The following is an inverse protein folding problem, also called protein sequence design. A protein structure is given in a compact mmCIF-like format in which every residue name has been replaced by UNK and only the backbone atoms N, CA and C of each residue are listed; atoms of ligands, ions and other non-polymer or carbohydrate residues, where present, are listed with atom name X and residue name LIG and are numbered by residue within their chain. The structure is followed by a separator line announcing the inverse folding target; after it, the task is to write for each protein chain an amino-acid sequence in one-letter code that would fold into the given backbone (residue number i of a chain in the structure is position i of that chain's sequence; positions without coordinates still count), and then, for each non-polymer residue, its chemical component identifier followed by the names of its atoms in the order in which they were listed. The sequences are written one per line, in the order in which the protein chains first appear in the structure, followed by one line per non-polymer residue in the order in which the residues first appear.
data_IF_471050764172
#
_entry.id   IF_471050764172
#
_cell.length_a   1.000
_cell.length_b   1.000
_cell.length_c   1.000
_cell.angle_alpha   90.00
_cell.angle_beta   90.00
_cell.angle_gamma   90.00
#
_symmetry.space_group_name_H-M   'P 1'
#
loop_
_entity.id
_entity.type
_entity.pdbx_description
1 polymer ?
#
# COMPACT_ATOMS: atom_id res chain seq x y z
N UNK A 1 -108.01 -69.06 24.62
CA UNK A 1 -107.02 -68.55 23.59
C UNK A 1 -106.41 -67.70 24.33
N UNK A 2 -106.87 -66.96 25.58
CA UNK A 2 -105.74 -65.52 25.95
C UNK A 2 -104.96 -66.31 26.79
N UNK A 3 -104.62 -67.54 27.27
CA UNK A 3 -103.13 -67.65 27.98
C UNK A 3 -102.39 -67.97 27.27
N UNK A 4 -102.07 -67.57 25.47
CA UNK A 4 -101.06 -68.68 25.42
C UNK A 4 -100.65 -66.90 24.15
N UNK A 5 -101.39 -65.76 24.30
CA UNK A 5 -101.02 -64.39 23.73
C UNK A 5 -99.75 -63.82 24.93
N UNK A 6 -100.73 -64.01 26.23
CA UNK A 6 -99.82 -63.80 27.52
C UNK A 6 -98.32 -64.22 27.74
N UNK A 7 -98.55 -65.92 27.57
CA UNK A 7 -96.84 -66.64 26.98
C UNK A 7 -96.39 -66.15 26.06
N UNK A 8 -96.42 -65.61 24.74
CA UNK A 8 -96.01 -65.00 24.21
C UNK A 8 -95.47 -64.12 24.28
N UNK A 9 -96.02 -62.59 24.21
CA UNK A 9 -95.78 -61.06 24.91
C UNK A 9 -94.42 -61.44 26.06
N UNK A 10 -94.54 -62.01 26.72
CA UNK A 10 -93.51 -62.23 28.35
C UNK A 10 -92.52 -62.88 27.19
N UNK A 11 -92.20 -63.65 26.34
CA UNK A 11 -91.40 -64.10 25.42
C UNK A 11 -90.33 -63.63 24.95
N UNK A 12 -91.27 -62.54 23.79
CA UNK A 12 -90.95 -61.46 23.21
C UNK A 12 -90.34 -60.21 24.55
N UNK A 13 -90.85 -59.66 25.19
CA UNK A 13 -90.09 -59.20 26.58
C UNK A 13 -89.10 -59.64 26.46
N UNK A 14 -88.94 -60.57 27.20
CA UNK A 14 -87.53 -61.31 27.74
C UNK A 14 -86.39 -61.17 26.46
N UNK A 15 -87.21 -61.55 25.23
CA UNK A 15 -86.00 -61.61 23.98
C UNK A 15 -85.26 -60.09 23.61
N UNK A 16 -86.34 -59.23 23.97
CA UNK A 16 -85.69 -57.84 23.69
C UNK A 16 -85.18 -57.36 25.10
N UNK A 17 -85.42 -57.64 26.34
CA UNK A 17 -84.21 -57.48 27.40
C UNK A 17 -82.79 -57.71 27.49
N UNK A 18 -83.15 -59.29 26.93
CA UNK A 18 -81.48 -59.83 26.40
C UNK A 18 -80.97 -58.98 24.88
N UNK A 19 -81.45 -58.50 24.14
CA UNK A 19 -80.77 -58.07 22.79
C UNK A 19 -80.66 -56.47 23.71
N UNK A 20 -81.01 -56.02 24.42
CA UNK A 20 -81.25 -54.54 25.01
C UNK A 20 -79.72 -54.53 25.82
N UNK A 21 -79.62 -56.02 26.58
CA UNK A 21 -78.24 -56.06 27.61
C UNK A 21 -77.59 -56.60 26.85
N UNK A 22 -77.42 -57.48 25.67
CA UNK A 22 -76.19 -57.46 24.61
C UNK A 22 -75.48 -56.35 24.00
N UNK A 23 -76.77 -55.15 23.47
CA UNK A 23 -76.30 -53.89 23.11
C UNK A 23 -75.59 -53.32 23.67
N UNK A 24 -76.05 -52.91 25.12
CA UNK A 24 -75.24 -52.56 25.86
C UNK A 24 -73.98 -52.73 26.65
N UNK A 25 -74.22 -54.15 26.31
CA UNK A 25 -72.45 -55.01 26.65
C UNK A 25 -71.61 -54.99 25.35
N UNK A 26 -72.13 -54.44 23.55
CA UNK A 26 -71.79 -54.05 23.00
C UNK A 26 -70.81 -52.73 22.95
N UNK A 27 -71.95 -51.62 23.31
CA UNK A 27 -71.79 -50.61 23.49
C UNK A 27 -70.21 -50.27 24.04
N UNK A 28 -70.10 -50.91 25.56
CA UNK A 28 -69.61 -50.55 26.86
C UNK A 28 -68.39 -51.08 26.53
N UNK A 29 -68.17 -52.21 25.55
CA UNK A 29 -66.97 -53.34 24.91
C UNK A 29 -66.60 -51.95 23.86
N UNK A 30 -67.18 -51.46 22.99
CA UNK A 30 -66.76 -50.17 21.89
C UNK A 30 -66.31 -48.80 22.97
N UNK A 31 -67.05 -48.18 23.67
CA UNK A 31 -66.09 -47.20 24.43
C UNK A 31 -65.12 -48.01 25.20
N UNK A 32 -64.94 -48.77 25.77
CA UNK A 32 -63.32 -49.20 26.14
C UNK A 32 -62.92 -49.80 25.24
N UNK A 33 -62.47 -49.76 24.32
CA UNK A 33 -62.12 -49.66 23.42
C UNK A 33 -61.04 -48.39 22.81
N UNK A 34 -62.61 -47.34 22.47
CA UNK A 34 -62.41 -46.08 21.94
C UNK A 34 -60.95 -45.65 23.25
N UNK A 35 -61.47 -45.65 24.13
CA UNK A 35 -61.09 -45.19 25.39
C UNK A 35 -59.13 -45.54 25.36
N UNK A 36 -58.97 -46.90 24.81
CA UNK A 36 -57.54 -47.99 24.75
C UNK A 36 -57.13 -47.16 23.80
N UNK A 37 -57.41 -46.77 22.32
CA UNK A 37 -56.94 -45.92 21.35
C UNK A 37 -56.86 -44.89 21.39
N UNK A 38 -57.46 -44.03 22.49
CA UNK A 38 -57.29 -42.51 22.48
C UNK A 38 -56.10 -42.70 23.73
N UNK A 39 -55.96 -43.70 24.61
CA UNK A 39 -55.09 -43.69 25.31
C UNK A 39 -53.30 -43.74 24.32
N UNK A 40 -53.20 -44.98 23.80
CA UNK A 40 -52.52 -45.36 22.64
C UNK A 40 -51.92 -44.13 21.61
N UNK A 41 -53.33 -43.11 21.54
CA UNK A 41 -52.69 -42.14 20.43
C UNK A 41 -52.21 -40.75 21.01
N UNK A 42 -52.36 -40.31 22.68
CA UNK A 42 -51.80 -39.67 23.50
C UNK A 42 -50.78 -40.11 23.94
N UNK A 43 -50.05 -41.38 24.22
CA UNK A 43 -48.86 -41.68 24.17
C UNK A 43 -47.77 -41.70 23.05
N UNK A 44 -48.27 -41.72 21.63
CA UNK A 44 -47.27 -41.63 20.17
C UNK A 44 -47.34 -40.19 20.16
N UNK A 45 -48.48 -39.36 20.38
CA UNK A 45 -47.90 -37.79 20.21
C UNK A 45 -47.26 -37.49 21.29
N UNK A 46 -46.97 -37.62 22.37
CA UNK A 46 -46.08 -37.78 23.36
C UNK A 46 -44.69 -37.82 22.57
N UNK A 47 -44.78 -39.17 21.88
CA UNK A 47 -42.87 -39.81 21.87
C UNK A 47 -42.46 -38.71 20.22
N UNK A 48 -43.87 -38.76 19.27
CA UNK A 48 -43.58 -37.83 18.28
C UNK A 48 -43.10 -36.04 18.85
N UNK A 49 -43.62 -35.85 19.84
CA UNK A 49 -43.34 -34.32 20.30
C UNK A 49 -42.00 -34.74 20.81
N UNK A 50 -41.61 -35.48 21.75
CA UNK A 50 -40.16 -35.58 21.67
C UNK A 50 -39.04 -36.02 20.67
N UNK A 51 -39.37 -36.75 19.95
CA UNK A 51 -38.80 -37.29 18.49
C UNK A 51 -38.65 -35.92 17.99
N UNK A 52 -39.08 -35.15 17.78
CA UNK A 52 -39.64 -33.32 17.05
C UNK A 52 -38.69 -32.69 17.61
N UNK A 53 -38.98 -32.17 18.76
CA UNK A 53 -37.84 -31.45 19.75
C UNK A 53 -36.38 -32.16 19.82
N UNK A 54 -35.84 -33.28 19.87
CA UNK A 54 -34.60 -33.85 19.47
C UNK A 54 -33.99 -33.54 18.05
N UNK A 55 -34.79 -33.86 17.18
CA UNK A 55 -34.29 -33.63 15.54
C UNK A 55 -34.09 -31.83 15.37
N UNK A 56 -34.95 -31.21 15.99
CA UNK A 56 -34.91 -29.71 16.24
C UNK A 56 -33.60 -29.43 16.97
N UNK A 57 -32.89 -29.55 18.26
CA UNK A 57 -31.81 -29.45 18.75
C UNK A 57 -30.67 -29.41 17.87
N UNK A 58 -30.98 -31.16 17.35
CA UNK A 58 -30.01 -31.84 16.50
C UNK A 58 -29.51 -31.07 15.53
N UNK A 59 -30.51 -30.03 14.46
CA UNK A 59 -30.90 -29.35 13.03
C UNK A 59 -29.66 -28.14 13.83
N UNK A 60 -30.64 -27.28 15.03
CA UNK A 60 -29.63 -26.05 15.59
C UNK A 60 -28.36 -26.69 15.80
N UNK A 61 -27.58 -27.50 16.58
CA UNK A 61 -26.32 -27.77 16.98
C UNK A 61 -25.60 -28.06 15.47
N UNK A 62 -26.30 -28.55 14.33
CA UNK A 62 -25.66 -28.12 12.91
C UNK A 62 -25.90 -27.21 12.44
N UNK A 63 -26.80 -26.23 12.30
CA UNK A 63 -26.44 -24.45 11.97
C UNK A 63 -25.61 -23.95 12.61
N UNK A 64 -24.96 -24.34 13.82
CA UNK A 64 -23.99 -23.75 14.53
C UNK A 64 -22.67 -24.45 13.76
N UNK A 65 -22.33 -25.61 13.50
CA UNK A 65 -21.40 -26.12 12.63
C UNK A 65 -20.93 -25.54 11.57
N UNK A 66 -22.04 -25.49 10.29
CA UNK A 66 -22.09 -24.68 9.49
C UNK A 66 -21.43 -23.05 9.11
N UNK A 67 -22.36 -22.32 10.44
CA UNK A 67 -21.84 -20.96 10.82
C UNK A 67 -20.48 -20.70 10.70
N UNK A 68 -20.05 -21.82 11.72
CA UNK A 68 -18.21 -21.98 12.60
C UNK A 68 -17.70 -22.19 10.56
N UNK A 69 -17.59 -23.17 10.61
CA UNK A 69 -17.55 -24.17 8.84
C UNK A 69 -17.45 -22.47 8.17
N UNK A 70 -18.27 -21.62 7.62
CA UNK A 70 -18.17 -20.73 7.28
C UNK A 70 -17.33 -19.58 7.24
N UNK A 71 -16.76 -19.28 8.49
CA UNK A 71 -15.81 -18.42 9.27
C UNK A 71 -14.75 -18.70 8.61
N UNK A 72 -14.15 -20.21 9.10
CA UNK A 72 -13.20 -20.74 8.59
C UNK A 72 -12.80 -20.57 7.18
N UNK A 73 -13.65 -21.01 6.72
CA UNK A 73 -13.97 -21.00 4.82
C UNK A 73 -13.60 -19.13 4.56
N UNK A 74 -13.85 -18.70 4.94
CA UNK A 74 -13.86 -17.01 4.99
C UNK A 74 -12.33 -16.65 5.36
N UNK A 75 -11.76 -17.12 6.32
CA UNK A 75 -10.49 -17.40 6.66
C UNK A 75 -9.84 -17.50 5.80
N UNK A 76 -9.49 -18.49 5.59
CA UNK A 76 -8.94 -19.36 4.61
C UNK A 76 -8.36 -18.93 2.94
N UNK A 77 -10.12 -18.56 2.71
CA UNK A 77 -9.79 -17.90 1.17
C UNK A 77 -9.11 -16.53 1.14
N UNK A 78 -8.99 -15.18 2.62
CA UNK A 78 -8.33 -14.52 2.75
C UNK A 78 -6.85 -14.77 2.43
N UNK A 79 -6.21 -15.87 3.05
CA UNK A 79 -5.17 -16.26 3.19
C UNK A 79 -4.62 -16.68 1.82
N UNK A 80 -5.15 -17.74 0.96
CA UNK A 80 -4.92 -17.84 -0.44
C UNK A 80 -4.83 -16.87 -1.03
N UNK A 81 -5.79 -15.87 -0.87
CA UNK A 81 -5.65 -14.35 -1.73
C UNK A 81 -4.32 -13.48 -1.27
N UNK A 82 -4.12 -13.48 -0.36
CA UNK A 82 -2.44 -13.09 0.49
C UNK A 82 -1.52 -14.31 -0.35
N UNK A 83 -1.35 -15.16 0.03
CA UNK A 83 -0.43 -16.15 -1.34
C UNK A 83 -0.44 -15.57 -2.34
N UNK A 84 -1.68 -15.58 -2.80
CA UNK A 84 -1.60 -15.74 -4.32
C UNK A 84 -0.66 -14.20 -4.81
N UNK A 85 -1.10 -13.21 -4.13
CA UNK A 85 -0.31 -11.60 -4.45
C UNK A 85 0.97 -11.87 -4.26
N UNK A 86 1.31 -12.47 -3.39
CA UNK A 86 2.99 -12.36 -2.94
C UNK A 86 3.75 -13.80 -4.38
N UNK A 87 2.81 -14.60 -4.65
CA UNK A 87 3.20 -15.61 -5.96
C UNK A 87 4.11 -14.42 -6.74
N UNK A 88 2.33 -13.84 -7.38
CA UNK A 88 2.38 -12.54 -8.64
C UNK A 88 3.68 -12.07 -8.31
N UNK A 89 4.10 -11.63 -7.25
CA UNK A 89 5.12 -10.09 -7.18
C UNK A 89 6.76 -11.16 -7.48
N UNK A 90 6.67 -11.97 -6.42
CA UNK A 90 7.44 -12.95 -7.06
C UNK A 90 8.15 -13.34 -8.34
N UNK A 91 6.93 -13.78 -9.14
CA UNK A 91 7.11 -14.07 -10.37
C UNK A 91 7.44 -12.92 -11.07
N UNK A 92 6.70 -11.61 -10.71
CA UNK A 92 7.53 -10.27 -11.75
C UNK A 92 9.33 -10.53 -11.55
N UNK A 93 9.85 -10.58 -10.40
CA UNK A 93 11.13 -10.42 -10.04
C UNK A 93 11.69 -11.32 -10.80
N UNK A 94 11.44 -12.72 -10.74
CA UNK A 94 11.90 -14.20 -11.42
C UNK A 94 12.14 -13.55 -12.93
N UNK A 95 11.12 -12.99 -13.31
CA UNK A 95 11.27 -12.18 -14.80
C UNK A 95 11.93 -11.34 -14.90
N UNK A 96 12.44 -10.25 -14.35
CA UNK A 96 13.43 -9.61 -14.43
C UNK A 96 14.86 -9.75 -14.15
N UNK A 97 15.05 -10.96 -13.60
CA UNK A 97 16.41 -11.71 -13.31
C UNK A 97 17.56 -11.93 -14.96
N UNK A 98 16.75 -11.94 -15.88
CA UNK A 98 17.57 -12.49 -16.91
C UNK A 98 18.14 -10.76 -17.83
N UNK A 99 17.35 -9.82 -17.39
CA UNK A 99 17.57 -8.50 -17.95
C UNK A 99 18.46 -7.76 -16.99
N UNK A 100 18.90 -8.68 -15.72
CA UNK A 100 19.76 -7.88 -14.49
C UNK A 100 20.85 -8.78 -14.87
N UNK A 101 20.57 -9.86 -15.31
CA UNK A 101 22.21 -10.70 -15.14
C UNK A 101 22.62 -9.86 -16.85
N UNK A 102 21.56 -9.41 -18.10
CA UNK A 102 22.22 -9.18 -19.30
C UNK A 102 22.96 -7.83 -19.39
N UNK A 103 22.26 -6.83 -18.07
CA UNK A 103 22.95 -5.68 -17.72
C UNK A 103 24.25 -5.84 -17.01
N UNK A 104 24.05 -6.93 -16.16
CA UNK A 104 25.57 -6.79 -15.37
C UNK A 104 26.46 -7.31 -16.15
N UNK A 105 26.08 -8.64 -17.14
CA UNK A 105 26.95 -9.03 -18.12
C UNK A 105 27.94 -7.39 -18.81
N UNK A 106 26.99 -6.72 -19.56
CA UNK A 106 27.67 -5.67 -20.32
C UNK A 106 28.23 -4.56 -19.25
N UNK A 107 27.82 -4.40 -18.16
CA UNK A 107 28.69 -3.46 -17.35
C UNK A 107 30.15 -4.26 -16.89
N UNK A 108 30.40 -5.38 -17.03
CA UNK A 108 31.48 -6.30 -16.57
C UNK A 108 32.07 -6.04 -18.26
N UNK A 109 31.52 -6.11 -19.03
CA UNK A 109 32.43 -6.05 -20.90
C UNK A 109 33.01 -4.67 -20.87
N UNK A 110 32.05 -4.00 -20.25
CA UNK A 110 32.60 -2.39 -20.61
C UNK A 110 33.94 -2.13 -19.01
N UNK A 111 33.82 -2.51 -17.90
CA UNK A 111 34.62 -2.64 -17.49
C UNK A 111 36.50 -2.91 -17.91
N UNK A 112 36.02 -4.27 -18.13
CA UNK A 112 37.50 -4.66 -19.11
C UNK A 112 37.49 -3.97 -20.29
N UNK A 113 36.80 -3.70 -20.74
CA UNK A 113 36.82 -3.04 -22.11
C UNK A 113 37.77 -1.56 -22.02
N UNK A 114 38.19 -1.09 -20.79
CA UNK A 114 38.24 0.58 -20.34
C UNK A 114 39.96 -0.28 -19.34
N UNK A 115 40.04 -1.43 -19.02
CA UNK A 115 41.32 -1.73 -18.93
C UNK A 115 42.40 -1.30 -19.81
N UNK A 116 42.27 -1.27 -20.82
CA UNK A 116 43.56 -1.03 -21.83
C UNK A 116 43.47 0.66 -21.69
N UNK A 117 42.47 1.41 -21.06
CA UNK A 117 42.57 3.09 -21.27
C UNK A 117 43.49 2.87 -20.09
N UNK A 118 42.76 2.50 -18.80
CA UNK A 118 43.18 2.76 -17.32
C UNK A 118 45.17 2.08 -17.93
N UNK A 119 45.32 1.16 -18.90
CA UNK A 119 47.07 1.03 -18.48
C UNK A 119 47.60 2.24 -19.26
N UNK A 120 47.03 2.88 -20.60
CA UNK A 120 47.66 4.11 -20.71
C UNK A 120 47.33 5.10 -19.91
N UNK A 121 46.47 5.42 -19.16
CA UNK A 121 46.55 6.18 -17.82
C UNK A 121 48.19 6.39 -17.06
N UNK A 122 48.13 5.01 -16.72
CA UNK A 122 49.67 4.67 -15.65
C UNK A 122 50.36 4.74 -16.77
N UNK A 123 50.61 4.36 -18.04
CA UNK A 123 51.86 4.82 -18.76
C UNK A 123 52.06 6.32 -18.89
N UNK A 124 50.94 7.32 -19.36
CA UNK A 124 51.30 8.47 -19.00
C UNK A 124 51.66 9.25 -17.38
N UNK A 125 51.29 8.75 -16.63
CA UNK A 125 51.53 9.01 -15.28
C UNK A 125 52.84 8.67 -14.88
N UNK A 126 53.26 7.64 -15.74
CA UNK A 126 55.23 7.43 -15.72
C UNK A 126 55.84 8.04 -16.39
N UNK A 127 55.58 8.73 -17.47
CA UNK A 127 55.79 9.46 -18.36
C UNK A 127 56.17 11.33 -17.82
N UNK A 128 54.54 11.74 -17.10
CA UNK A 128 54.86 12.77 -16.58
C UNK A 128 55.80 12.98 -14.90
N UNK A 129 56.06 11.82 -14.22
CA UNK A 129 56.45 11.85 -13.39
C UNK A 129 58.61 12.12 -13.89
N UNK A 130 58.36 10.92 -15.27
CA UNK A 130 59.99 11.14 -16.09
C UNK A 130 60.34 12.78 -15.96
N UNK A 131 58.94 13.15 -16.52
CA UNK A 131 59.32 14.38 -17.37
C UNK A 131 59.77 15.54 -16.02
N UNK A 132 58.58 15.67 -14.98
CA UNK A 132 58.85 16.40 -13.77
C UNK A 132 60.52 16.27 -13.30
N UNK A 133 60.72 14.71 -13.02
CA UNK A 133 62.29 14.69 -12.36
C UNK A 133 63.21 15.06 -13.40
N UNK A 134 62.99 14.96 -14.78
CA UNK A 134 63.87 15.88 -15.61
C UNK A 134 63.93 17.66 -15.78
N UNK A 135 62.86 17.98 -15.00
CA UNK A 135 62.56 19.73 -14.94
C UNK A 135 63.23 19.91 -13.43
N UNK A 136 63.21 18.85 -12.16
CA UNK A 136 63.48 19.17 -11.14
C UNK A 136 65.37 19.43 -11.72
N UNK A 137 65.47 18.60 -12.36
CA UNK A 137 67.23 18.80 -12.81
C UNK A 137 67.28 19.88 -13.45
N UNK A 138 66.41 20.47 -14.28
CA UNK A 138 66.87 21.80 -14.71
C UNK A 138 66.22 22.66 -14.13
N UNK A 139 65.77 22.84 -13.05
CA UNK A 139 65.68 23.81 -11.91
C UNK A 139 67.12 24.32 -11.17
N UNK A 140 67.80 23.04 -10.60
CA UNK A 140 68.95 22.98 -10.34
C UNK A 140 70.22 23.15 -11.33
N UNK A 141 69.93 23.56 -12.05
CA UNK A 141 70.93 23.86 -13.07
C UNK A 141 71.00 25.76 -13.45
N UNK A 142 70.12 25.89 -13.39
CA UNK A 142 69.76 27.75 -13.38
C UNK A 142 70.33 28.03 -12.15
N UNK A 143 70.60 27.93 -10.96
CA UNK A 143 70.65 28.56 -10.07
C UNK A 143 71.75 29.93 -10.25
N UNK A 144 72.79 29.52 -11.56
CA UNK A 144 73.40 30.73 -12.31
C UNK A 144 73.51 31.88 -12.35
N UNK A 145 71.78 31.86 -13.08
CA UNK A 145 70.93 33.22 -13.92
C UNK A 145 70.11 34.16 -12.42
N UNK A 146 69.80 33.71 -11.39
CA UNK A 146 69.35 34.51 -10.45
C UNK A 146 69.93 36.05 -9.92
N UNK A 147 70.91 36.26 -10.18
CA UNK A 147 71.22 37.43 -9.90
C UNK A 147 70.99 38.90 -10.92
N UNK A 148 70.30 38.37 -11.74
CA UNK A 148 69.58 39.32 -12.89
C UNK A 148 68.12 39.45 -12.75
N UNK A 149 67.16 38.49 -12.13
CA UNK A 149 66.06 38.17 -12.49
C UNK A 149 65.39 39.20 -10.95
N UNK A 150 66.23 39.42 -10.05
CA UNK A 150 65.66 40.23 -9.05
C UNK A 150 65.72 41.58 -9.38
N UNK A 151 66.52 41.76 -10.20
CA UNK A 151 66.10 43.17 -11.05
C UNK A 151 64.81 43.45 -11.67
N UNK A 152 64.39 42.58 -12.54
CA UNK A 152 62.89 42.51 -13.37
C UNK A 152 62.11 42.45 -12.18
N UNK A 153 61.95 41.30 -10.94
CA UNK A 153 60.82 41.46 -10.32
C UNK A 153 60.17 42.29 -9.37
N UNK A 154 61.67 43.97 -9.37
CA UNK A 154 61.15 44.69 -9.02
C UNK A 154 60.39 45.37 -10.03
N UNK A 155 60.54 45.87 -11.53
CA UNK A 155 59.52 46.38 -12.50
C UNK A 155 58.27 45.55 -12.25
N UNK A 156 58.28 44.24 -12.14
CA UNK A 156 57.13 43.69 -12.33
C UNK A 156 56.33 43.97 -11.29
N UNK A 157 56.71 44.03 -9.94
CA UNK A 157 56.06 44.56 -9.02
C UNK A 157 55.28 45.91 -8.91
N UNK A 158 56.02 46.56 -9.43
CA UNK A 158 55.26 48.23 -9.87
C UNK A 158 54.17 47.80 -10.87
N UNK A 159 54.73 46.94 -11.85
CA UNK A 159 53.83 47.01 -12.96
C UNK A 159 52.23 46.74 -12.81
N UNK A 160 52.73 45.68 -11.67
CA UNK A 160 51.29 44.93 -11.21
C UNK A 160 50.70 45.73 -10.15
N UNK A 161 51.09 46.58 -9.65
CA UNK A 161 50.55 48.15 -8.46
C UNK A 161 49.75 48.64 -9.11
N UNK A 162 49.47 49.09 -10.82
CA UNK A 162 49.82 49.81 -11.27
C UNK A 162 48.28 48.89 -12.39
N UNK A 163 48.55 47.52 -12.57
CA UNK A 163 47.32 47.02 -12.97
C UNK A 163 46.25 47.36 -11.75
N UNK A 164 46.95 46.88 -10.54
CA UNK A 164 45.41 46.74 -9.03
C UNK A 164 44.48 48.11 -8.81
N UNK A 165 45.35 49.33 -9.41
CA UNK A 165 44.74 50.54 -9.85
C UNK A 165 43.95 50.59 -10.73
N UNK A 166 43.71 50.05 -12.27
CA UNK A 166 43.09 50.05 -12.75
C UNK A 166 42.04 49.06 -13.21
N UNK A 167 42.03 47.62 -12.42
CA UNK A 167 41.20 46.85 -12.02
C UNK A 167 39.95 47.15 -11.00
N UNK A 168 40.38 48.34 -10.08
CA UNK A 168 39.67 48.69 -8.71
C UNK A 168 38.46 49.89 -9.64
N UNK A 169 39.00 50.57 -10.84
CA UNK A 169 38.17 51.45 -10.84
C UNK A 169 36.89 50.99 -12.52
N UNK A 170 37.21 50.53 -13.15
CA UNK A 170 36.34 49.46 -14.09
C UNK A 170 36.42 47.76 -14.22
N UNK A 171 35.83 47.63 -13.55
CA UNK A 171 35.15 45.97 -13.69
C UNK A 171 34.07 45.79 -12.09
N UNK A 172 32.56 45.79 -12.63
CA UNK A 172 31.82 44.55 -11.92
C UNK A 172 31.82 43.44 -11.75
N UNK A 173 32.13 42.96 -10.61
CA UNK A 173 32.11 41.17 -10.41
C UNK A 173 30.96 40.74 -11.11
N UNK A 174 31.02 40.43 -12.16
CA UNK A 174 30.29 38.99 -12.90
C UNK A 174 30.54 37.90 -12.37
N UNK A 175 29.53 37.44 -11.34
CA UNK A 175 29.38 36.34 -10.50
C UNK A 175 29.71 35.04 -11.87
N UNK A 176 30.62 34.00 -11.46
CA UNK A 176 31.32 33.06 -12.87
C UNK A 176 30.45 32.37 -12.81
N UNK A 177 29.94 31.94 -14.20
CA UNK A 177 28.80 31.24 -14.90
C UNK A 177 28.66 30.22 -13.91
N UNK A 178 29.70 29.52 -13.41
CA UNK A 178 29.34 28.29 -12.56
C UNK A 178 28.66 28.65 -11.16
N UNK A 179 28.72 29.74 -10.73
CA UNK A 179 27.63 29.40 -9.90
C UNK A 179 26.55 30.26 -10.18
N UNK A 180 26.02 30.74 -11.66
CA UNK A 180 25.02 30.61 -12.45
C UNK A 180 24.16 29.51 -12.48
N UNK A 181 25.20 28.50 -12.68
CA UNK A 181 24.52 27.23 -13.33
C UNK A 181 24.15 26.59 -12.14
N UNK A 182 24.96 26.42 -11.18
CA UNK A 182 24.70 25.81 -9.73
C UNK A 182 23.43 26.66 -9.39
N UNK A 183 23.04 27.70 -9.06
CA UNK A 183 21.50 28.22 -8.66
C UNK A 183 20.73 27.72 -9.64
N UNK A 184 20.99 27.71 -11.07
CA UNK A 184 20.30 27.08 -11.83
C UNK A 184 19.67 25.60 -11.98
N UNK A 185 20.72 24.84 -11.59
CA UNK A 185 20.46 23.27 -11.19
C UNK A 185 19.85 23.02 -10.18
N UNK A 186 20.36 24.22 -8.49
CA UNK A 186 19.82 23.70 -7.49
C UNK A 186 18.09 23.88 -7.27
N UNK A 187 17.77 25.56 -8.39
CA UNK A 187 16.45 26.00 -8.41
C UNK A 187 15.39 25.20 -8.96
N UNK A 188 15.95 24.01 -10.05
CA UNK A 188 15.41 23.16 -10.82
C UNK A 188 15.58 21.54 -10.38
N UNK A 189 16.20 21.77 -8.95
CA UNK A 189 16.18 20.12 -8.70
C UNK A 189 14.56 19.93 -7.98
N UNK A 190 14.20 18.57 -7.48
CA UNK A 190 13.14 18.18 -7.13
C UNK A 190 12.74 18.29 -5.77
N UNK A 191 13.96 18.04 -4.88
CA UNK A 191 14.51 18.19 -3.38
C UNK A 191 13.64 19.79 -3.07
N UNK A 192 14.14 20.87 -4.12
CA UNK A 192 14.09 22.61 -4.03
C UNK A 192 12.25 22.55 -4.17
N UNK A 193 12.14 22.32 -5.24
CA UNK A 193 10.64 22.44 -5.30
C UNK A 193 9.72 21.73 -4.24
N UNK A 194 10.08 20.87 -3.65
CA UNK A 194 9.02 20.38 -2.43
C UNK A 194 9.25 20.85 -1.70
N UNK A 195 10.61 21.38 -1.04
CA UNK A 195 10.48 22.04 0.07
C UNK A 195 9.84 23.72 -0.22
N UNK A 196 10.22 23.89 -1.33
CA UNK A 196 9.19 25.42 -1.91
C UNK A 196 7.83 25.02 -1.55
N UNK A 197 7.24 24.04 -2.26
CA UNK A 197 6.15 23.82 -2.08
C UNK A 197 5.72 23.27 -0.31
N UNK A 198 6.22 22.98 0.65
CA UNK A 198 6.20 23.14 1.50
C UNK A 198 6.06 23.83 2.41
N UNK A 199 6.87 24.83 2.09
CA UNK A 199 7.44 26.70 2.26
C UNK A 199 5.87 27.09 2.11
N UNK A 200 5.45 27.01 0.85
CA UNK A 200 4.34 28.40 0.45
C UNK A 200 2.60 27.26 1.22
N UNK A 201 2.64 26.07 1.23
CA UNK A 201 1.24 25.49 2.39
C UNK A 201 1.34 25.67 3.60
N UNK A 202 2.78 25.70 4.15
CA UNK A 202 3.10 26.65 5.08
C UNK A 202 2.81 27.62 5.69
N UNK A 203 3.38 28.85 4.81
CA UNK A 203 2.50 30.24 4.91
C UNK A 203 1.60 30.86 4.47
N UNK A 204 0.41 29.86 4.08
CA UNK A 204 -0.49 30.30 3.47
C UNK A 204 -1.44 29.56 4.39
N UNK A 205 -1.61 28.43 4.93
CA UNK A 205 -2.00 27.59 5.70
C UNK A 205 -2.93 26.98 5.30
N UNK A 206 -3.61 27.32 4.31
CA UNK A 206 -4.55 26.56 3.34
C UNK A 206 -4.42 27.30 1.54
N UNK A 207 -4.03 26.37 0.86
CA UNK A 207 -3.58 27.07 -0.04
C UNK A 207 -4.65 26.09 -1.51
N UNK A 208 -5.36 26.18 -2.43
CA UNK A 208 -5.75 25.10 -3.74
C UNK A 208 -4.64 25.03 -4.41
N UNK A 209 -4.63 24.22 -5.39
CA UNK A 209 -3.69 23.16 -6.53
C UNK A 209 -3.53 24.54 -7.35
N UNK A 210 -4.38 25.35 -7.55
CA UNK A 210 -4.59 26.02 -8.58
C UNK A 210 -4.17 27.42 -8.10
N UNK A 211 -4.04 27.62 -7.30
CA UNK A 211 -3.22 29.31 -6.78
C UNK A 211 -1.62 28.24 -6.78
N UNK A 212 -1.65 27.39 -6.12
CA UNK A 212 0.01 26.84 -6.10
C UNK A 212 0.61 26.68 -7.84
N UNK A 213 -0.02 26.22 -8.18
CA UNK A 213 0.55 26.00 -9.96
C UNK A 213 0.54 27.17 -10.46
N UNK A 214 -0.21 28.27 -10.26
CA UNK A 214 0.14 29.81 -10.63
C UNK A 214 1.55 30.29 -10.33
N UNK A 215 1.60 30.19 -8.79
CA UNK A 215 2.91 31.25 -8.38
C UNK A 215 3.87 30.42 -8.79
N UNK A 216 4.09 29.19 -8.90
CA UNK A 216 5.45 28.01 -8.72
C UNK A 216 5.71 27.59 -10.31
N UNK A 217 4.41 27.44 -11.31
CA UNK A 217 5.03 27.00 -12.20
C UNK A 217 4.94 28.29 -13.55
N UNK A 218 3.29 29.15 -13.48
CA UNK A 218 3.26 30.31 -14.25
C UNK A 218 4.42 31.69 -14.37
N UNK A 219 3.80 32.13 -12.65
CA UNK A 219 5.10 32.87 -12.37
C UNK A 219 6.31 32.73 -12.17
N UNK A 220 6.42 31.76 -11.63
CA UNK A 220 8.30 31.50 -11.14
C UNK A 220 8.92 30.53 -12.25
N UNK A 221 8.21 29.33 -12.90
CA UNK A 221 8.95 29.10 -14.00
C UNK A 221 9.94 27.68 -13.25
N UNK A 222 9.53 27.40 -12.24
CA UNK A 222 10.62 26.63 -11.65
C UNK A 222 10.55 24.94 -11.59
N UNK A 223 9.44 25.08 -12.01
CA UNK A 223 8.86 23.35 -12.42
C UNK A 223 7.93 23.34 -13.65
N UNK A 224 7.89 22.31 -14.49
CA UNK A 224 6.86 21.97 -15.23
C UNK A 224 5.56 21.91 -14.56
N UNK A 225 4.20 22.15 -15.54
CA UNK A 225 3.02 21.32 -14.98
C UNK A 225 2.95 20.16 -14.36
N UNK A 226 3.69 18.95 -14.99
CA UNK A 226 3.31 17.60 -14.67
C UNK A 226 4.44 17.30 -13.80
N UNK A 227 5.74 17.93 -13.45
CA UNK A 227 6.45 18.05 -12.27
C UNK A 227 5.95 18.52 -11.33
N UNK A 228 5.13 19.94 -11.28
CA UNK A 228 4.23 19.68 -10.16
C UNK A 228 3.47 19.03 -10.04
N UNK A 229 2.46 18.77 -10.29
CA UNK A 229 1.71 17.50 -10.16
C UNK A 229 1.85 16.36 -9.37
N UNK A 230 2.99 15.72 -9.95
CA UNK A 230 4.19 14.93 -9.76
C UNK A 230 4.56 15.03 -8.19
N UNK A 231 4.94 16.63 -8.01
CA UNK A 231 5.58 16.35 -6.51
C UNK A 231 4.82 16.53 -5.54
N UNK A 232 3.53 17.31 -5.66
CA UNK A 232 2.53 17.54 -5.23
C UNK A 232 1.65 15.88 -4.78
N UNK A 233 1.52 15.29 -5.67
CA UNK A 233 1.09 13.64 -5.01
C UNK A 233 1.94 12.89 -4.71
N UNK A 234 3.32 13.22 -4.87
CA UNK A 234 4.29 12.55 -3.83
C UNK A 234 4.63 13.69 -2.08
N UNK A 235 4.11 14.50 -2.00
CA UNK A 235 3.82 15.20 -0.29
C UNK A 235 2.37 14.34 0.05
N UNK A 236 1.55 14.69 -0.56
CA UNK A 236 0.34 13.51 -0.26
C UNK A 236 0.30 12.20 -0.05
N UNK A 237 1.08 11.40 -0.49
CA UNK A 237 1.83 9.83 -0.71
C UNK A 237 2.62 9.79 0.62
N UNK A 238 3.70 10.95 0.99
CA UNK A 238 4.80 11.08 2.29
C UNK A 238 4.08 11.52 3.94
N UNK A 239 2.88 12.05 3.50
CA UNK A 239 1.75 12.44 4.41
C UNK A 239 2.31 14.25 5.27
N UNK A 240 2.91 14.68 4.38
CA UNK A 240 4.02 16.24 4.38
C UNK A 240 2.92 16.73 4.52
N UNK A 241 1.60 16.40 3.70
CA UNK A 241 0.14 17.77 3.44
C UNK A 241 -0.78 16.90 3.63
N UNK A 242 -1.59 17.34 4.26
CA UNK A 242 -3.46 17.13 4.31
C UNK A 242 -3.66 17.80 2.82
N UNK A 243 -4.90 17.10 2.72
CA UNK A 243 -5.92 17.24 1.39
C UNK A 243 -7.28 17.22 1.80
N UNK A 244 -8.37 18.52 1.77
CA UNK A 244 -9.38 18.24 2.07
C UNK A 244 -9.79 18.87 0.19
N UNK A 245 -11.21 18.29 0.18
CA UNK A 245 -11.55 18.22 -1.31
C UNK A 245 -12.76 19.00 -1.01
N UNK A 246 -13.18 20.46 -1.18
CA UNK A 246 -14.11 21.39 -1.16
C UNK A 246 -14.79 22.07 -2.57
N UNK A 247 -15.63 20.88 -2.94
CA UNK A 247 -16.54 20.92 -4.23
C UNK A 247 -15.64 20.44 -5.04
N UNK A 248 -15.57 21.23 -6.07
CA UNK A 248 -14.47 20.76 -7.26
C UNK A 248 -12.78 21.14 -7.22
N UNK A 249 -12.45 21.89 -5.72
CA UNK A 249 -11.04 21.75 -5.55
C UNK A 249 -9.94 21.12 -4.71
N UNK A 250 -8.85 20.76 -5.04
CA UNK A 250 -8.29 20.50 -4.01
C UNK A 250 -7.26 21.24 -3.16
N UNK A 251 -8.16 21.23 -1.87
CA UNK A 251 -7.32 22.29 -0.83
C UNK A 251 -6.20 21.72 -0.11
N UNK A 252 -5.10 22.39 -0.06
CA UNK A 252 -3.49 21.51 0.88
C UNK A 252 -3.45 22.37 2.47
N UNK A 253 -3.40 21.87 3.16
CA UNK A 253 -3.13 22.04 4.60
C UNK A 253 -1.54 21.46 5.36
N UNK A 254 -1.12 21.95 6.03
CA UNK A 254 0.51 21.71 6.35
C UNK A 254 -0.21 20.81 7.76
N UNK A 255 -0.05 19.83 8.02
CA UNK A 255 0.31 18.89 9.27
C UNK A 255 1.37 19.15 10.16
N UNK A 256 0.67 19.76 11.57
CA UNK A 256 0.97 20.24 12.56
C UNK A 256 1.58 18.47 13.03
N UNK A 257 2.41 18.40 12.95
CA UNK A 257 3.04 16.96 13.74
C UNK A 257 3.15 17.26 15.36
N UNK A 258 1.87 17.02 15.69
CA UNK A 258 1.85 16.72 17.41
C UNK A 258 2.96 15.76 17.67
N UNK A 259 4.08 16.25 18.44
CA UNK A 259 5.08 15.30 18.87
C UNK A 259 4.49 15.68 20.19
N UNK A 260 3.68 13.77 20.40
CA UNK A 260 2.64 13.87 21.97
C UNK A 260 4.54 13.56 22.53
N UNK A 261 4.48 14.48 23.65
CA UNK A 261 5.24 14.12 24.63
C UNK A 261 4.34 13.37 25.79
#
# INVERSE_FOLDING_TARGET
MLLFSKKREAQELRAMQQSLQLAFANVKQDVQSVASWMQLLYDNQGMLIESVQSSASKLSSQEALINHAKIQIGEHANEVRKVRSEIEDLRKLVREIPHMQSQLKQLVDYYYSNEKELRKIKEIDSEVISINAKLEKFGTHNQFGMAAQIGYLSEIKELRQKVDQIEKTTIPKRMPLRERLIKKITQRSKEYVKNLLVSYIRKYEQISALKLREMIVEEQGIASKSSFYRILDELEALEEIEVVKQGKEKLYFYKLIKHAQ
#
